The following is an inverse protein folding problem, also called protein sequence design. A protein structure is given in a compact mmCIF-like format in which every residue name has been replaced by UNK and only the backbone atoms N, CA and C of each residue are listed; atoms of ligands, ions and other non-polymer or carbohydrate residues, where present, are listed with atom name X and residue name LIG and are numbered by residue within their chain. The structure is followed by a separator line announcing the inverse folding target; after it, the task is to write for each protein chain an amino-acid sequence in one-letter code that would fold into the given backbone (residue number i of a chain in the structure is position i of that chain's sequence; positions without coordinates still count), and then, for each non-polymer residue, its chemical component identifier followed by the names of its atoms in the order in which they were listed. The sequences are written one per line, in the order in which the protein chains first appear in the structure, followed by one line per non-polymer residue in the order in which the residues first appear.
data_IF_085270024481
#
_entry.id   IF_085270024481
#
_cell.length_a   1.000
_cell.length_b   1.000
_cell.length_c   1.000
_cell.angle_alpha   90.00
_cell.angle_beta   90.00
_cell.angle_gamma   90.00
#
_symmetry.space_group_name_H-M   'P 1'
#
loop_
_entity.id
_entity.type
_entity.pdbx_description
1 polymer ?
#
# COMPACT_ATOMS: atom_id res chain seq x y z
N UNK A 1 71.67 49.03 -42.82
CA UNK A 1 70.79 50.70 -43.30
C UNK A 1 69.85 49.82 -43.73
N UNK A 2 68.39 50.74 -43.59
CA UNK A 2 67.21 51.08 -43.52
C UNK A 2 66.16 50.52 -42.23
N UNK A 3 66.15 51.71 -41.21
CA UNK A 3 65.18 50.95 -40.23
C UNK A 3 63.57 51.32 -41.21
N UNK A 4 62.30 50.53 -40.81
CA UNK A 4 61.17 51.20 -40.99
C UNK A 4 60.32 51.28 -39.63
N UNK A 5 60.03 51.85 -39.06
CA UNK A 5 59.17 51.89 -37.81
C UNK A 5 57.92 51.60 -38.39
N UNK A 6 56.95 50.91 -37.80
CA UNK A 6 55.22 51.19 -37.87
C UNK A 6 54.97 50.73 -36.38
N UNK A 7 54.35 51.87 -35.28
CA UNK A 7 53.74 51.92 -34.08
C UNK A 7 52.35 52.19 -34.51
N UNK A 8 51.20 51.17 -34.11
CA UNK A 8 50.19 51.66 -33.66
C UNK A 8 49.75 50.78 -32.45
N UNK A 9 49.49 51.91 -31.18
CA UNK A 9 49.00 51.46 -30.13
C UNK A 9 47.52 51.56 -29.85
N UNK A 10 47.02 51.05 -28.30
CA UNK A 10 45.89 51.08 -27.98
C UNK A 10 44.26 49.94 -28.17
N UNK A 11 43.78 49.54 -27.51
CA UNK A 11 43.87 49.37 -25.95
C UNK A 11 42.74 48.23 -25.78
N UNK A 12 44.00 47.77 -24.56
CA UNK A 12 42.48 46.67 -23.76
C UNK A 12 41.82 47.33 -22.60
N UNK A 13 40.63 46.93 -22.53
CA UNK A 13 39.94 46.81 -21.96
C UNK A 13 38.57 45.89 -22.55
N UNK A 14 38.56 44.90 -21.67
CA UNK A 14 37.18 44.02 -21.71
C UNK A 14 36.94 42.78 -21.30
N UNK A 15 37.42 43.03 -19.39
CA UNK A 15 36.16 41.79 -18.91
C UNK A 15 34.48 42.40 -18.71
N UNK A 16 33.98 41.00 -18.84
CA UNK A 16 32.84 40.87 -18.31
C UNK A 16 31.60 40.22 -18.72
N UNK A 17 31.71 38.99 -18.48
CA UNK A 17 30.29 38.52 -18.45
C UNK A 17 29.71 37.45 -19.67
N UNK A 18 29.83 36.14 -19.62
CA UNK A 18 29.31 35.15 -19.80
C UNK A 18 28.07 35.03 -19.33
N UNK A 19 26.82 35.53 -19.60
CA UNK A 19 25.44 35.93 -18.97
C UNK A 19 25.50 34.45 -19.61
N UNK A 20 25.14 32.93 -18.74
CA UNK A 20 24.40 31.79 -18.65
C UNK A 20 22.92 32.26 -18.63
N UNK A 21 22.48 32.42 -19.53
CA UNK A 21 21.07 32.75 -19.78
C UNK A 21 20.14 31.23 -19.24
N UNK A 22 19.84 30.78 -18.13
CA UNK A 22 18.97 29.59 -18.14
C UNK A 22 17.57 30.64 -18.28
N UNK A 23 17.22 30.01 -19.93
CA UNK A 23 15.65 29.86 -19.69
C UNK A 23 15.41 29.10 -19.49
N UNK A 24 14.05 29.01 -18.83
CA UNK A 24 13.17 28.27 -18.14
C UNK A 24 12.68 27.46 -19.45
N UNK A 25 12.87 26.51 -19.24
CA UNK A 25 11.96 25.65 -20.81
C UNK A 25 10.59 25.39 -20.07
N UNK A 26 9.95 25.58 -21.25
CA UNK A 26 8.70 25.48 -21.10
C UNK A 26 7.78 24.73 -20.25
N UNK A 27 6.63 25.30 -19.30
CA UNK A 27 6.08 24.70 -18.07
C UNK A 27 5.38 23.45 -18.87
N UNK A 28 5.87 22.32 -18.68
CA UNK A 28 5.19 20.89 -18.91
C UNK A 28 3.78 21.45 -18.32
N UNK A 29 2.56 20.71 -18.71
CA UNK A 29 1.14 20.66 -17.92
C UNK A 29 1.94 19.62 -16.62
N UNK A 30 2.03 20.34 -15.63
CA UNK A 30 1.98 19.21 -13.85
C UNK A 30 0.89 18.86 -13.88
N UNK A 31 0.45 17.45 -13.89
CA UNK A 31 -0.71 16.62 -13.28
C UNK A 31 -0.29 16.33 -11.84
N UNK A 32 -0.55 17.35 -10.67
CA UNK A 32 -0.62 16.93 -9.86
C UNK A 32 -1.65 15.88 -9.58
N UNK A 33 -1.18 15.11 -8.96
CA UNK A 33 -2.53 13.81 -7.95
C UNK A 33 -2.46 14.17 -6.67
N UNK A 34 -3.72 14.68 -5.97
CA UNK A 34 -3.79 14.77 -4.34
C UNK A 34 -3.78 13.98 -4.22
N UNK A 35 -3.18 14.13 -2.32
CA UNK A 35 -3.24 13.24 -1.20
C UNK A 35 -4.54 12.60 -0.94
N UNK A 36 -4.81 11.39 -0.68
CA UNK A 36 -5.83 10.95 0.03
C UNK A 36 -6.56 11.96 1.35
N UNK A 37 -7.76 12.46 1.26
CA UNK A 37 -7.88 13.32 2.46
C UNK A 37 -9.13 12.80 3.59
N UNK A 38 -8.33 12.41 4.40
CA UNK A 38 -9.36 12.01 6.17
C UNK A 38 -10.26 13.24 6.41
N UNK A 39 -11.40 12.50 6.80
CA UNK A 39 -12.08 13.63 7.65
C UNK A 39 -11.30 14.05 9.24
N UNK A 40 -11.56 15.02 9.81
CA UNK A 40 -10.87 15.67 11.12
C UNK A 40 -11.15 14.43 12.39
N UNK A 41 -12.19 13.99 12.00
CA UNK A 41 -12.80 12.82 13.59
C UNK A 41 -11.95 11.30 13.15
N UNK A 42 -11.96 11.10 11.28
CA UNK A 42 -11.06 9.83 10.76
C UNK A 42 -9.71 10.66 11.33
N UNK A 43 -8.99 11.41 11.03
CA UNK A 43 -8.00 11.63 11.35
C UNK A 43 -7.16 11.52 12.92
N UNK A 44 -8.33 11.34 13.70
CA UNK A 44 -7.94 11.64 15.55
C UNK A 44 -8.61 10.53 15.96
N UNK A 45 -9.52 9.28 15.12
CA UNK A 45 -10.05 8.14 15.17
C UNK A 45 -8.88 7.13 15.86
N UNK A 46 -8.83 6.10 16.69
CA UNK A 46 -7.92 5.48 16.22
C UNK A 46 -8.90 3.74 15.80
N UNK A 47 -9.57 3.89 15.55
CA UNK A 47 -10.58 2.88 14.81
C UNK A 47 -10.74 3.30 13.22
N UNK A 48 -10.87 1.86 12.54
CA UNK A 48 -10.46 1.61 10.99
C UNK A 48 -12.14 2.58 10.69
N UNK A 49 -11.91 3.53 9.52
CA UNK A 49 -12.80 4.03 8.94
C UNK A 49 -13.86 2.89 8.43
N UNK A 50 -14.90 3.52 8.07
CA UNK A 50 -15.72 2.30 7.52
C UNK A 50 -16.04 1.89 6.42
N UNK A 51 -15.38 3.06 5.07
CA UNK A 51 -15.03 2.98 3.84
C UNK A 51 -13.79 1.93 3.54
N UNK A 52 -13.16 1.67 4.31
CA UNK A 52 -12.12 0.94 4.49
C UNK A 52 -11.73 -0.37 5.21
N UNK A 53 -13.14 -1.03 6.09
CA UNK A 53 -12.84 -2.00 6.48
C UNK A 53 -13.50 -3.10 5.63
N UNK A 54 -13.27 -3.30 4.44
CA UNK A 54 -13.82 -4.37 3.82
C UNK A 54 -12.32 -4.78 3.48
N UNK A 55 -11.62 -3.44 3.02
CA UNK A 55 -10.30 -3.93 2.26
C UNK A 55 -9.13 -4.11 3.67
N UNK A 56 -9.46 -3.60 4.29
CA UNK A 56 -8.91 -4.26 5.73
C UNK A 56 -9.00 -5.09 5.87
N UNK A 57 -10.28 -6.19 6.09
CA UNK A 57 -10.13 -7.36 6.21
C UNK A 57 -9.78 -8.16 5.16
N UNK A 58 -9.98 -8.26 3.89
CA UNK A 58 -8.88 -9.10 3.15
C UNK A 58 -7.44 -8.55 3.26
N UNK A 59 -7.20 -7.71 3.45
CA UNK A 59 -5.61 -7.33 3.88
C UNK A 59 -5.12 -8.55 4.85
N UNK A 60 -5.88 -8.43 6.59
CA UNK A 60 -5.84 -9.10 7.62
C UNK A 60 -6.18 -10.84 7.13
N UNK A 61 -7.12 -11.06 6.25
CA UNK A 61 -7.31 -12.75 5.85
C UNK A 61 -6.04 -13.17 5.24
N UNK A 62 -5.86 -12.27 4.18
CA UNK A 62 -4.05 -12.62 3.37
C UNK A 62 -3.15 -12.68 4.35
N UNK A 63 -3.07 -11.87 5.21
CA UNK A 63 -1.95 -12.30 6.42
C UNK A 63 -2.02 -13.04 7.43
N UNK A 64 -3.27 -13.48 7.71
CA UNK A 64 -3.28 -14.68 8.36
C UNK A 64 -3.17 -15.81 7.52
N UNK A 65 -3.34 -16.03 6.76
CA UNK A 65 -3.38 -17.30 5.72
C UNK A 65 -1.88 -17.69 5.26
N UNK A 66 -1.64 -16.21 5.30
CA UNK A 66 0.26 -16.28 5.18
C UNK A 66 0.81 -16.86 6.18
N UNK A 67 0.56 -16.61 6.70
CA UNK A 67 1.51 -16.83 8.02
C UNK A 67 1.03 -18.40 8.88
N UNK A 68 -0.14 -18.72 8.59
CA UNK A 68 -0.20 -19.91 9.19
C UNK A 68 0.18 -20.90 8.14
N UNK A 69 0.22 -20.43 6.51
CA UNK A 69 1.14 -21.44 5.92
C UNK A 69 1.93 -21.56 5.81
N UNK A 70 2.89 -20.37 6.34
CA UNK A 70 4.25 -20.66 6.83
C UNK A 70 4.94 -21.47 7.93
N UNK A 71 3.59 -21.27 9.06
CA UNK A 71 4.15 -22.24 9.93
C UNK A 71 3.73 -23.48 9.79
N UNK A 72 2.52 -23.78 8.96
CA UNK A 72 2.17 -25.27 8.30
C UNK A 72 3.39 -25.80 7.52
N UNK A 73 4.00 -25.00 7.03
CA UNK A 73 5.54 -25.40 6.25
C UNK A 73 6.56 -26.05 6.59
N UNK A 74 6.71 -25.17 8.17
CA UNK A 74 7.99 -26.09 8.69
C UNK A 74 8.18 -26.65 9.54
N UNK A 75 6.28 -27.62 9.52
CA UNK A 75 5.72 -28.66 9.93
C UNK A 75 5.71 -30.06 9.12
N UNK A 76 6.20 -29.40 8.09
CA UNK A 76 5.58 -30.17 6.87
C UNK A 76 4.57 -30.70 6.29
N UNK A 77 3.70 -29.71 6.23
CA UNK A 77 2.40 -29.52 5.99
C UNK A 77 1.05 -29.85 6.55
N UNK A 78 1.80 -30.55 7.70
CA UNK A 78 0.61 -31.27 8.89
C UNK A 78 0.02 -30.18 9.63
N UNK A 79 -1.22 -30.28 10.44
CA UNK A 79 -2.34 -29.70 11.45
C UNK A 79 -1.01 -28.95 12.54
N UNK A 80 -1.19 -28.05 12.61
CA UNK A 80 -0.76 -27.17 13.68
C UNK A 80 -1.28 -27.25 15.23
N UNK A 81 -0.62 -27.71 15.77
CA UNK A 81 -1.30 -27.51 17.42
C UNK A 81 -2.40 -26.75 17.81
N UNK A 82 -2.90 -27.02 18.66
CA UNK A 82 -3.56 -25.57 19.07
C UNK A 82 -2.66 -24.59 20.08
N UNK A 83 -1.66 -25.06 20.77
CA UNK A 83 -1.13 -23.47 20.78
C UNK A 83 -0.38 -23.09 19.66
N UNK A 84 -0.12 -23.97 18.97
CA UNK A 84 1.20 -23.02 17.74
C UNK A 84 -0.16 -22.33 16.96
N UNK A 85 -1.29 -23.19 16.45
CA UNK A 85 -1.89 -21.78 15.65
C UNK A 85 -2.15 -20.73 16.54
N UNK A 86 -2.64 -20.78 17.72
CA UNK A 86 -2.83 -19.81 18.66
C UNK A 86 -1.87 -18.46 18.65
N UNK A 87 -0.72 -19.00 19.02
CA UNK A 87 0.35 -18.24 18.74
C UNK A 87 0.82 -17.53 17.48
N UNK A 88 0.85 -18.27 16.04
CA UNK A 88 0.90 -17.68 14.97
C UNK A 88 -0.45 -16.93 14.55
N UNK A 89 -1.76 -17.14 15.18
CA UNK A 89 -2.52 -16.12 14.65
C UNK A 89 -2.18 -14.72 15.93
N UNK A 90 -1.96 -14.73 17.40
CA UNK A 90 -1.31 -13.17 17.52
C UNK A 90 -0.62 -12.67 16.88
N UNK A 91 0.75 -13.23 16.51
CA UNK A 91 1.75 -12.65 16.05
C UNK A 91 1.06 -12.17 14.64
N UNK A 92 0.45 -13.19 14.11
CA UNK A 92 -0.26 -12.13 12.54
C UNK A 92 -0.76 -10.98 12.78
N UNK A 93 -1.41 -10.87 14.21
CA UNK A 93 -2.59 -9.38 14.47
C UNK A 93 -1.17 -8.46 14.76
N UNK A 94 0.18 -8.72 15.20
CA UNK A 94 0.95 -7.68 16.10
C UNK A 94 2.16 -7.90 14.51
N UNK A 95 2.56 -8.07 13.88
CA UNK A 95 2.87 -8.08 12.97
C UNK A 95 3.31 -6.23 12.06
N UNK A 96 3.94 -6.05 11.40
CA UNK A 96 4.86 -4.62 10.61
C UNK A 96 3.89 -4.52 9.79
N UNK A 97 2.89 -3.40 10.14
CA UNK A 97 1.75 -3.21 8.84
C UNK A 97 2.20 -1.79 8.21
N UNK A 98 3.45 -1.51 8.14
CA UNK A 98 3.49 -0.54 7.55
C UNK A 98 3.41 -0.48 6.09
N UNK A 99 3.74 -1.35 5.21
CA UNK A 99 2.89 -2.06 4.08
C UNK A 99 2.34 -1.88 3.52
N UNK A 100 1.11 -1.37 4.52
CA UNK A 100 -0.22 -0.83 4.33
C UNK A 100 -0.47 0.46 4.51
N UNK A 101 -1.20 0.68 3.59
CA UNK A 101 -1.45 2.87 3.61
C UNK A 101 -3.02 2.82 2.81
N UNK A 102 -3.42 3.98 2.87
CA UNK A 102 -4.24 4.70 2.39
C UNK A 102 -4.07 5.28 0.97
N UNK A 103 -4.95 5.35 -0.51
CA UNK A 103 -5.06 6.01 -1.36
C UNK A 103 -6.28 6.31 -1.72
N UNK A 104 -6.25 7.14 -3.18
CA UNK A 104 -7.70 7.85 -3.79
C UNK A 104 -7.89 6.75 -5.03
N UNK A 105 -8.71 5.85 -5.02
CA UNK A 105 -9.27 5.35 -6.47
C UNK A 105 -10.23 5.74 -7.03
N UNK A 106 -10.93 6.16 -8.07
CA UNK A 106 -12.35 6.77 -8.39
C UNK A 106 -12.92 7.46 -7.71
N UNK A 107 -12.17 8.08 -7.41
CA UNK A 107 -12.88 9.13 -6.26
C UNK A 107 -13.70 8.35 -4.66
N UNK A 108 -12.87 7.11 -4.44
CA UNK A 108 -12.79 6.46 -3.33
C UNK A 108 -11.80 6.15 -2.76
N UNK A 109 -11.75 6.78 -1.38
CA UNK A 109 -10.55 5.87 -0.43
C UNK A 109 -10.33 4.49 -0.46
N UNK A 110 -9.56 3.78 -0.63
CA UNK A 110 -8.89 2.42 -0.85
C UNK A 110 -7.82 1.93 0.21
N UNK A 111 -7.90 0.96 0.58
CA UNK A 111 -6.55 0.52 1.46
C UNK A 111 -5.67 -0.12 0.72
N UNK A 112 -4.60 -0.31 0.39
CA UNK A 112 -3.48 -0.54 -0.14
C UNK A 112 -2.56 -1.34 0.32
N UNK A 113 -2.02 -2.27 -0.26
CA UNK A 113 -0.96 -3.30 -0.01
C UNK A 113 -1.02 -4.79 -0.27
N UNK A 114 -0.44 -5.94 0.15
CA UNK A 114 -0.60 -6.85 0.32
C UNK A 114 -1.34 -7.84 0.50
N UNK A 115 -2.01 -8.43 -0.57
CA UNK A 115 -3.11 -8.88 -0.49
C UNK A 115 -4.39 -8.22 -1.15
N UNK A 116 -4.14 -7.40 -1.28
CA UNK A 116 -5.67 -6.01 -2.47
C UNK A 116 -5.34 -5.82 -3.53
N UNK A 117 -6.54 -5.70 -4.31
CA UNK A 117 -5.87 -5.24 -5.73
C UNK A 117 -4.86 -4.27 -5.57
N UNK A 118 -4.01 -4.27 -7.16
CA UNK A 118 -3.17 -3.58 -7.45
C UNK A 118 -3.33 -2.36 -7.41
N UNK A 119 -2.70 -1.39 -7.53
CA UNK A 119 -2.38 0.20 -7.20
C UNK A 119 -2.45 0.73 -8.80
N UNK A 120 -3.12 1.53 -8.99
CA UNK A 120 -2.99 2.65 -10.39
C UNK A 120 -2.03 3.05 -10.61
N UNK A 121 -1.04 2.87 -11.36
CA UNK A 121 0.07 3.63 -11.95
C UNK A 121 0.80 5.13 -11.60
N UNK A 122 -0.64 5.58 -11.45
CA UNK A 122 -0.38 7.19 -10.66
C UNK A 122 -1.45 7.14 -9.75
N UNK A 123 -0.62 7.02 -8.44
CA UNK A 123 -1.46 7.18 -7.25
C UNK A 123 -0.29 7.84 -6.14
N UNK A 124 -0.76 8.87 -5.51
CA UNK A 124 -0.20 8.44 -3.71
C UNK A 124 -0.72 8.00 -3.05
N UNK A 125 0.10 6.90 -2.08
CA UNK A 125 -0.01 6.27 -0.87
C UNK A 125 0.26 7.05 0.25
N UNK A 126 -0.46 7.10 1.21
CA UNK A 126 -0.48 7.49 2.73
C UNK A 126 0.13 5.97 3.55
N UNK A 127 1.11 5.65 3.98
CA UNK A 127 1.06 4.91 4.56
C UNK A 127 1.71 5.44 5.67
N UNK A 128 2.01 4.71 7.08
CA UNK A 128 2.17 4.57 8.27
C UNK A 128 1.30 5.25 9.24
N UNK A 129 1.45 5.99 9.97
CA UNK A 129 0.79 7.00 11.18
C UNK A 129 0.12 6.06 11.26
N UNK A 130 -1.83 6.43 11.53
CA UNK A 130 -2.40 5.31 12.16
C UNK A 130 -2.61 4.38 12.07
N UNK A 131 -2.44 3.93 10.55
CA UNK A 131 -3.08 2.68 9.68
C UNK A 131 -1.93 1.37 10.34
N UNK A 132 -0.76 1.27 11.27
CA UNK A 132 -0.53 -0.14 11.01
C UNK A 132 -1.51 -0.23 13.08
N UNK A 133 -1.59 0.63 13.64
CA UNK A 133 -2.30 0.32 15.03
C UNK A 133 -3.51 0.05 14.72
N UNK A 134 -4.59 0.96 13.74
CA UNK A 134 -5.83 0.30 12.97
C UNK A 134 -6.04 -1.04 12.76
N UNK A 135 -4.90 -1.36 11.79
CA UNK A 135 -4.96 -2.75 10.95
C UNK A 135 -4.81 -4.12 12.54
N UNK A 136 -3.76 -3.45 13.02
CA UNK A 136 -3.85 -4.59 14.38
C UNK A 136 -4.87 -4.78 15.22
N UNK A 137 -4.89 -3.81 15.51
CA UNK A 137 -6.45 -3.36 16.16
C UNK A 137 -7.60 -4.11 15.84
N UNK A 138 -7.91 -4.03 14.66
CA UNK A 138 -8.76 -4.96 13.66
C UNK A 138 -8.49 -5.98 13.67
N UNK A 139 -7.48 -6.98 13.09
CA UNK A 139 -6.86 -7.98 13.51
C UNK A 139 -7.38 -8.67 14.82
N UNK A 140 -6.87 -8.25 15.67
CA UNK A 140 -7.57 -8.81 17.29
C UNK A 140 -8.54 -8.79 17.60
N UNK A 141 -9.26 -7.58 17.08
CA UNK A 141 -10.90 -7.81 17.11
C UNK A 141 -11.34 -8.84 16.40
N UNK A 142 -11.03 -9.20 14.95
CA UNK A 142 -11.71 -9.83 14.49
C UNK A 142 -11.34 -12.22 15.09
N UNK A 143 -10.05 -11.85 15.35
CA UNK A 143 -9.36 -13.00 15.83
C UNK A 143 -10.36 -13.61 17.43
N UNK A 144 -10.67 -12.51 18.23
CA UNK A 144 -11.15 -12.38 19.34
C UNK A 144 -13.24 -12.41 19.52
N UNK A 145 -13.41 -12.20 18.24
CA UNK A 145 -14.79 -12.45 18.05
C UNK A 145 -14.96 -13.32 17.48
N UNK A 146 -14.06 -14.18 16.57
CA UNK A 146 -14.23 -15.89 15.60
C UNK A 146 -13.85 -16.89 16.09
N UNK A 147 -12.80 -16.55 17.46
CA UNK A 147 -12.20 -17.88 18.03
C UNK A 147 -11.40 -18.58 16.60
N UNK A 148 -9.97 -18.41 17.30
CA UNK A 148 -8.42 -19.27 16.89
C UNK A 148 -9.11 -20.46 16.22
N UNK A 149 -9.56 -21.64 17.01
CA UNK A 149 -9.89 -22.39 16.61
C UNK A 149 -11.17 -22.52 14.89
N UNK A 150 -11.73 -21.65 14.85
CA UNK A 150 -12.40 -21.41 13.95
C UNK A 150 -11.61 -20.85 12.71
N UNK A 151 -11.06 -19.98 13.03
CA UNK A 151 -9.98 -19.45 11.54
C UNK A 151 -9.13 -20.07 11.20
N UNK A 152 -8.55 -21.53 12.55
CA UNK A 152 -7.83 -22.17 11.74
C UNK A 152 -8.28 -23.28 10.92
N UNK A 153 -9.67 -23.69 11.18
CA UNK A 153 -10.59 -24.42 10.62
C UNK A 153 -11.06 -24.08 9.10
N UNK A 154 -10.94 -22.90 9.47
CA UNK A 154 -11.50 -22.18 8.13
C UNK A 154 -10.53 -22.29 7.10
N UNK A 155 -9.17 -21.45 7.78
CA UNK A 155 -7.81 -21.67 6.55
C UNK A 155 -7.53 -23.29 6.61
N UNK A 156 -7.53 -24.44 6.80
CA UNK A 156 -7.04 -25.73 6.52
C UNK A 156 -8.46 -26.02 5.60
N UNK A 157 -9.38 -25.31 5.29
CA UNK A 157 -10.65 -25.46 4.04
C UNK A 157 -10.36 -24.30 2.87
N UNK A 158 -9.10 -24.09 3.25
CA UNK A 158 -8.91 -23.09 2.09
C UNK A 158 -8.60 -21.49 2.01
N UNK A 159 -8.39 -20.72 1.39
CA UNK A 159 -8.57 -18.99 1.32
C UNK A 159 -9.70 -18.20 1.02
N UNK A 160 -10.23 -18.38 0.67
CA UNK A 160 -11.92 -18.43 0.26
C UNK A 160 -12.49 -18.86 1.51
N UNK A 161 -12.76 -19.58 2.27
CA UNK A 161 -13.32 -20.24 3.65
C UNK A 161 -12.81 -19.38 4.63
N UNK A 162 -11.57 -18.77 4.78
CA UNK A 162 -10.84 -18.01 6.10
C UNK A 162 -11.47 -16.77 4.95
N UNK A 163 -11.72 -15.93 4.39
CA UNK A 163 -11.91 -14.89 3.91
C UNK A 163 -13.68 -14.77 3.77
N UNK A 164 -13.89 -15.85 3.67
CA UNK A 164 -15.59 -16.20 3.83
C UNK A 164 -15.66 -15.64 5.75
N UNK A 165 -14.98 -16.43 6.41
CA UNK A 165 -15.58 -16.11 8.05
C UNK A 165 -15.14 -15.19 8.11
N UNK A 166 -13.97 -14.44 7.40
CA UNK A 166 -13.88 -13.02 8.38
C UNK A 166 -14.34 -12.07 7.66
N UNK A 167 -14.90 -11.74 6.77
CA UNK A 167 -15.32 -10.71 5.77
C UNK A 167 -16.49 -10.68 5.49
N UNK A 168 -17.33 -11.77 5.19
CA UNK A 168 -18.86 -12.16 4.47
C UNK A 168 -19.86 -12.16 5.04
N UNK A 169 -19.48 -12.87 6.60
CA UNK A 169 -21.12 -13.28 7.16
C UNK A 169 -22.16 -12.16 7.27
N UNK A 170 -23.39 -12.41 8.22
CA UNK A 170 -23.90 -11.62 7.95
C UNK A 170 -24.14 -10.22 8.55
N UNK A 171 -22.94 -10.00 9.06
CA UNK A 171 -22.61 -8.92 9.59
C UNK A 171 -21.27 -8.22 9.31
N UNK A 172 -20.35 -8.98 8.19
CA UNK A 172 -19.24 -9.18 7.54
C UNK A 172 -18.66 -7.26 6.84
N UNK A 173 -17.76 -6.87 7.36
CA UNK A 173 -17.19 -5.92 6.78
C UNK A 173 -17.35 -5.17 5.26
N UNK A 174 -17.82 -7.06 4.66
CA UNK A 174 -18.01 -6.74 3.41
C UNK A 174 -19.43 -6.76 2.91
N UNK A 175 -20.47 -6.64 4.14
CA UNK A 175 -21.73 -7.22 3.74
C UNK A 175 -22.54 -6.35 2.93
N UNK A 176 -22.74 -6.14 1.90
CA UNK A 176 -23.40 -4.77 0.68
C UNK A 176 -22.59 -4.69 -0.39
N UNK A 177 -21.65 -4.99 -0.60
CA UNK A 177 -20.53 -4.62 -1.55
C UNK A 177 -20.35 -5.89 -2.65
N UNK A 178 -20.84 -5.50 -3.64
CA UNK A 178 -20.22 -6.16 -4.79
C UNK A 178 -19.09 -6.13 -4.84
N UNK A 179 -18.53 -7.77 -4.61
CA UNK A 179 -16.79 -7.97 -5.47
C UNK A 179 -16.91 -7.49 -6.53
N UNK A 180 -15.75 -6.78 -7.31
CA UNK A 180 -15.09 -6.49 -8.34
C UNK A 180 -14.26 -7.30 -8.92
N UNK A 181 -14.78 -7.89 -9.98
CA UNK A 181 -13.97 -8.75 -10.56
C UNK A 181 -12.32 -8.27 -11.02
N UNK A 182 -11.24 -9.33 -10.34
CA UNK A 182 -9.92 -8.57 -10.80
C UNK A 182 -10.26 -8.27 -11.87
N UNK A 183 -9.05 -7.32 -12.65
CA UNK A 183 -8.75 -7.52 -13.80
C UNK A 183 -8.04 -8.18 -14.37
N UNK A 184 -8.12 -9.51 -15.57
CA UNK A 184 -7.76 -10.27 -16.23
C UNK A 184 -6.65 -9.76 -16.48
N UNK A 185 -5.44 -10.43 -15.99
CA UNK A 185 -4.13 -10.18 -16.34
C UNK A 185 -4.03 -10.05 -17.91
N UNK A 186 -4.16 -9.31 -18.70
CA UNK A 186 -3.68 -9.55 -20.47
C UNK A 186 -3.33 -10.20 -20.61
N UNK A 187 -2.85 -11.75 -20.92
CA UNK A 187 -1.92 -12.35 -22.01
C UNK A 187 -0.93 -11.10 -22.78
N UNK A 188 0.00 -10.75 -22.22
CA UNK A 188 0.91 -10.05 -23.10
C UNK A 188 2.19 -11.17 -23.65
N UNK A 189 1.64 -11.87 -24.58
CA UNK A 189 2.35 -12.58 -25.64
C UNK A 189 2.14 -11.33 -26.83
N UNK A 190 2.81 -11.86 -27.80
CA UNK A 190 2.99 -10.73 -29.11
C UNK A 190 4.15 -9.58 -29.01
N UNK A 191 4.66 -9.35 -28.93
CA UNK A 191 5.85 -9.38 -29.94
C UNK A 191 7.30 -9.63 -29.50
#
# INVERSE_FOLDING_TARGET
LAAWLVLLLLEGTGAVGAEETCGDPPAAPSRSVPAPQLSPEERLSPHMPESLRCDACHAIAFQIEEQLRKAEGKVGKKALKESDYIEVLERSCSQDWESYGMLERDGEKRLSGPGLPSQPSLSVLVSGGPWPGRLSKLCHGYVGERGEAQIYGAHRRGPAALRQLLCHGAKGPCAGRKERPEPRKALQNEL
#
